data_IF_088273010311
#
_entry.id   IF_088273010311
#
_cell.length_a   1.000
_cell.length_b   1.000
_cell.length_c   1.000
_cell.angle_alpha   90.00
_cell.angle_beta   90.00
_cell.angle_gamma   90.00
#
_symmetry.space_group_name_H-M   'P 1'
#
loop_
_entity.id
_entity.type
_entity.pdbx_description
1 polymer ?
#
# COMPACT_ATOMS: atom_id res chain seq x y z
N UNK A 1 -3.94 16.57 34.75
CA UNK A 1 -3.91 15.75 33.62
C UNK A 1 -4.75 15.68 32.49
N UNK A 2 -4.44 16.42 31.65
CA UNK A 2 -4.81 16.52 30.25
C UNK A 2 -4.70 15.11 29.83
N UNK A 3 -5.88 13.74 29.50
CA UNK A 3 -6.21 12.92 28.99
C UNK A 3 -6.35 13.36 27.64
N UNK A 4 -4.82 13.16 26.92
CA UNK A 4 -5.40 12.85 25.53
C UNK A 4 -5.99 11.97 25.12
N UNK A 5 -6.94 12.24 24.61
CA UNK A 5 -7.79 11.47 23.86
C UNK A 5 -7.53 11.43 22.93
N UNK A 6 -6.85 10.21 22.54
CA UNK A 6 -6.55 10.10 21.06
C UNK A 6 -7.54 10.88 19.55
N UNK A 7 -7.09 11.30 18.92
CA UNK A 7 -7.81 11.67 17.64
C UNK A 7 -8.78 10.77 17.39
N UNK A 8 -9.82 10.91 16.59
CA UNK A 8 -10.61 10.06 16.17
C UNK A 8 -9.63 9.03 14.88
N UNK A 9 -9.20 9.69 14.02
CA UNK A 9 -8.72 8.91 13.36
C UNK A 9 -7.07 8.16 13.65
N UNK A 10 -6.37 8.88 14.69
CA UNK A 10 -5.32 8.27 15.40
C UNK A 10 -5.85 6.67 16.08
N UNK A 11 -6.74 6.89 16.77
CA UNK A 11 -7.19 5.96 17.37
C UNK A 11 -7.93 4.88 16.94
N UNK A 12 -8.56 5.40 15.81
CA UNK A 12 -9.33 3.98 14.61
C UNK A 12 -7.71 3.41 14.20
N UNK A 13 -6.84 4.04 13.33
CA UNK A 13 -6.09 2.88 13.02
C UNK A 13 -5.20 2.56 13.53
N UNK A 14 -5.04 3.17 15.20
CA UNK A 14 -4.41 2.19 15.93
C UNK A 14 -5.28 1.14 16.94
N UNK A 15 -6.39 1.04 16.75
CA UNK A 15 -6.90 0.06 17.19
C UNK A 15 -7.05 -1.00 15.86
N UNK A 16 -7.01 -0.81 14.81
CA UNK A 16 -7.07 -1.45 13.25
C UNK A 16 -5.88 -2.34 13.20
N UNK A 17 -4.61 -1.50 13.00
CA UNK A 17 -3.26 -1.94 13.36
C UNK A 17 -2.58 -2.82 14.35
N UNK A 18 -2.92 -2.94 15.47
CA UNK A 18 -3.01 -3.37 16.51
C UNK A 18 -3.98 -4.67 16.48
N UNK A 19 -5.04 -4.95 15.91
CA UNK A 19 -6.00 -6.36 15.36
C UNK A 19 -5.49 -6.91 14.63
N UNK A 20 -4.81 -6.24 13.55
CA UNK A 20 -3.72 -6.79 12.25
C UNK A 20 -2.64 -7.49 12.73
N UNK A 21 -1.86 -6.65 13.49
CA UNK A 21 -0.68 -7.12 14.19
C UNK A 21 -0.92 -8.69 15.08
N UNK A 22 -2.16 -8.73 15.94
CA UNK A 22 -2.58 -9.42 16.84
C UNK A 22 -2.97 -11.06 16.31
N UNK A 23 -3.37 -10.72 15.07
CA UNK A 23 -4.43 -11.63 14.71
C UNK A 23 -3.27 -12.77 14.54
N UNK A 24 -3.64 -13.96 14.41
CA UNK A 24 -3.05 -15.07 14.02
C UNK A 24 -1.79 -15.04 12.99
N UNK A 25 -0.54 -15.97 12.84
CA UNK A 25 0.13 -15.74 11.85
C UNK A 25 -0.31 -16.04 9.98
N UNK A 26 -1.03 -17.08 10.62
CA UNK A 26 -2.24 -18.10 9.38
C UNK A 26 -2.84 -17.31 8.71
N UNK A 27 -3.34 -15.97 9.99
CA UNK A 27 -4.97 -14.92 9.04
C UNK A 27 -4.18 -13.97 8.26
N UNK A 28 -3.16 -13.48 8.59
CA UNK A 28 -2.24 -12.54 8.50
C UNK A 28 -1.49 -12.80 7.05
N UNK A 29 -0.90 -14.50 6.91
CA UNK A 29 -0.63 -14.56 5.59
C UNK A 29 -1.58 -14.78 4.42
N UNK A 30 -2.76 -15.20 5.10
CA UNK A 30 -4.16 -15.10 4.45
C UNK A 30 -4.48 -13.74 3.69
N UNK A 31 -3.97 -13.05 4.32
CA UNK A 31 -4.36 -11.75 3.75
C UNK A 31 -3.85 -11.31 2.81
N UNK A 32 -2.31 -11.48 3.18
CA UNK A 32 -1.56 -11.39 2.09
C UNK A 32 -1.55 -12.27 0.55
N UNK A 33 -1.95 -13.38 0.86
CA UNK A 33 -2.59 -14.32 -0.44
C UNK A 33 -3.39 -13.85 -1.14
N UNK A 34 -4.62 -13.96 -0.52
CA UNK A 34 -5.58 -13.18 -1.03
C UNK A 34 -5.68 -11.52 -1.21
N UNK A 35 -5.21 -10.98 -1.08
CA UNK A 35 -5.05 -9.75 -1.62
C UNK A 35 -4.11 -9.54 -2.66
N UNK A 36 -2.98 -10.39 -2.86
CA UNK A 36 -2.10 -10.85 -4.37
C UNK A 36 -3.04 -11.08 -5.24
N UNK A 37 -4.11 -12.28 -4.27
CA UNK A 37 -5.02 -12.81 -6.03
C UNK A 37 -6.01 -11.71 -6.54
N UNK A 38 -6.53 -10.63 -5.71
CA UNK A 38 -7.58 -9.98 -5.56
C UNK A 38 -6.25 -8.88 -7.41
N UNK A 39 -5.30 -8.85 -6.57
CA UNK A 39 -4.21 -7.93 -7.43
C UNK A 39 -3.91 -8.77 -8.87
N UNK A 40 -3.91 -9.99 -8.44
CA UNK A 40 -4.00 -10.96 -10.28
C UNK A 40 -4.55 -10.83 -11.03
N UNK A 41 -6.25 -10.99 -10.15
CA UNK A 41 -7.39 -11.13 -10.96
C UNK A 41 -7.75 -9.80 -11.13
N UNK A 42 -7.26 -8.83 -11.05
CA UNK A 42 -7.70 -7.43 -11.73
C UNK A 42 -7.06 -7.15 -13.04
N UNK A 43 -5.12 -7.59 -12.72
CA UNK A 43 -4.52 -7.56 -13.87
C UNK A 43 -4.36 -8.26 -15.03
N UNK A 44 -5.36 -9.12 -14.62
CA UNK A 44 -6.25 -10.41 -15.81
C UNK A 44 -6.89 -9.88 -16.73
N UNK A 45 -8.08 -9.26 -16.22
CA UNK A 45 -8.10 -8.44 -17.41
C UNK A 45 -7.47 -7.73 -18.63
N UNK A 46 -8.39 -8.11 -19.40
CA UNK A 46 -7.68 -7.67 -21.05
C UNK A 46 -8.15 -6.17 -21.92
N UNK A 47 -7.39 -5.22 -21.80
CA UNK A 47 -7.62 -4.23 -22.74
C UNK A 47 -8.10 -4.37 -24.13
N UNK A 48 -8.50 -5.27 -24.52
CA UNK A 48 -9.04 -4.91 -26.25
C UNK A 48 -10.60 -4.76 -26.45
N UNK A 49 -10.75 -3.49 -26.73
CA UNK A 49 -12.36 -2.88 -27.03
C UNK A 49 -12.23 -1.47 -27.63
N UNK A 50 -13.13 -0.67 -27.56
CA UNK A 50 -13.31 0.37 -28.14
C UNK A 50 -12.66 1.24 -26.73
N UNK A 51 -11.31 1.93 -27.40
CA UNK A 51 -10.56 2.83 -25.89
C UNK A 51 -11.56 3.89 -25.75
N UNK A 52 -11.94 4.02 -24.73
CA UNK A 52 -12.23 5.56 -24.15
C UNK A 52 -10.59 6.06 -24.06
N UNK A 53 -10.77 6.99 -25.05
CA UNK A 53 -9.65 7.67 -25.02
C UNK A 53 -9.42 8.79 -24.22
N UNK A 54 -9.60 8.93 -23.09
CA UNK A 54 -9.35 9.99 -22.05
C UNK A 54 -8.56 9.65 -21.45
N UNK A 55 -7.23 10.97 -21.01
CA UNK A 55 -6.64 10.90 -19.89
C UNK A 55 -7.15 10.82 -18.39
N UNK A 56 -8.22 11.19 -18.36
CA UNK A 56 -8.91 10.53 -17.03
C UNK A 56 -8.73 9.55 -16.43
N UNK A 57 -9.10 8.34 -17.66
CA UNK A 57 -9.32 7.01 -17.68
C UNK A 57 -7.89 6.15 -17.47
N UNK A 58 -6.84 6.94 -18.27
CA UNK A 58 -5.29 6.38 -17.94
C UNK A 58 -5.21 6.62 -16.38
N UNK A 59 -4.82 7.57 -16.06
CA UNK A 59 -4.74 8.74 -14.81
C UNK A 59 -5.17 7.62 -13.30
N UNK A 60 -6.79 7.15 -14.05
CA UNK A 60 -7.66 6.67 -13.05
C UNK A 60 -7.21 4.87 -13.07
N UNK A 61 -6.63 4.48 -13.80
CA UNK A 61 -6.19 3.34 -13.91
C UNK A 61 -5.17 2.82 -13.05
N UNK A 62 -4.04 4.00 -13.24
CA UNK A 62 -2.83 4.14 -12.65
C UNK A 62 -3.19 4.08 -11.13
N UNK A 63 -3.68 5.13 -10.89
CA UNK A 63 -4.16 5.34 -9.47
C UNK A 63 -4.36 4.23 -8.83
N UNK A 64 -5.18 3.39 -9.91
CA UNK A 64 -5.32 2.00 -8.95
C UNK A 64 -4.45 1.09 -7.99
N UNK A 65 -3.22 1.47 -8.65
CA UNK A 65 -1.60 1.00 -7.97
C UNK A 65 -1.16 1.01 -6.78
N UNK A 66 -1.21 2.03 -6.14
CA UNK A 66 -0.69 2.56 -4.88
C UNK A 66 -2.01 2.06 -4.15
N UNK A 67 -3.01 2.50 -3.80
CA UNK A 67 -4.22 1.89 -2.88
C UNK A 67 -3.78 0.29 -2.68
N UNK A 68 -3.46 -0.41 -4.32
CA UNK A 68 -3.52 -2.06 -4.06
C UNK A 68 -2.10 -2.29 -3.73
N UNK A 69 -1.25 -1.85 -4.10
CA UNK A 69 0.03 -1.99 -3.01
C UNK A 69 0.30 -2.20 -2.41
N UNK A 70 -0.16 -0.53 -1.48
CA UNK A 70 -0.11 -0.17 -0.35
C UNK A 70 -0.93 -1.04 0.97
N UNK A 71 -2.43 -1.52 0.05
CA UNK A 71 -2.57 -2.81 0.94
C UNK A 71 -1.67 -3.70 1.20
N UNK A 72 -1.50 -4.40 0.15
CA UNK A 72 -0.05 -5.66 0.27
C UNK A 72 0.75 -5.30 1.35
N UNK A 73 1.43 -4.04 0.78
CA UNK A 73 2.17 -3.27 2.15
C UNK A 73 1.86 -3.40 3.02
N UNK A 74 0.48 -3.08 3.57
CA UNK A 74 0.28 -3.12 4.93
C UNK A 74 0.17 -4.77 5.29
N UNK A 75 -0.61 -5.44 5.18
CA UNK A 75 -0.65 -7.33 5.28
C UNK A 75 0.93 -7.90 5.02
N UNK A 76 1.78 -7.73 4.21
CA UNK A 76 3.18 -8.01 4.52
C UNK A 76 3.70 -7.45 5.52
N UNK A 77 3.61 -5.87 5.99
CA UNK A 77 4.12 -5.57 7.24
C UNK A 77 3.47 -6.54 8.06
N UNK A 78 2.20 -6.39 8.25
CA UNK A 78 1.46 -6.88 9.83
C UNK A 78 1.81 -8.29 9.85
N UNK A 79 1.85 -9.24 8.76
CA UNK A 79 2.56 -10.29 8.55
C UNK A 79 4.36 -10.96 9.48
N UNK A 80 4.89 -10.14 8.90
CA UNK A 80 6.28 -9.51 9.74
C UNK A 80 6.99 -9.25 10.79
N UNK A 81 5.88 -8.23 10.85
CA UNK A 81 6.02 -6.94 12.00
C UNK A 81 4.87 -7.45 13.41
N UNK A 82 5.13 -8.26 14.13
CA UNK A 82 4.47 -8.73 15.04
C UNK A 82 4.32 -8.45 16.44
N UNK A 83 3.44 -8.72 17.16
CA UNK A 83 3.50 -7.52 18.63
C UNK A 83 3.97 -8.57 19.43
N UNK A 84 5.01 -8.28 19.72
CA UNK A 84 6.54 -8.87 20.77
C UNK A 84 5.59 -8.77 22.57
N UNK A 85 5.20 -7.68 22.46
CA UNK A 85 4.30 -7.80 24.09
C UNK A 85 4.39 -6.42 24.29
N UNK A 86 5.31 -5.43 23.34
CA UNK A 86 5.70 -4.15 23.67
C UNK A 86 4.74 -3.17 23.03
N UNK A 87 3.76 -3.68 22.37
CA UNK A 87 2.97 -2.55 21.63
C UNK A 87 2.84 -2.26 20.53
N UNK A 88 2.98 -1.12 20.12
CA UNK A 88 2.97 -0.95 18.91
C UNK A 88 4.41 -1.41 17.92
N UNK A 89 4.46 -2.14 16.64
CA UNK A 89 5.63 -2.83 15.95
C UNK A 89 6.05 -1.66 16.07
N UNK A 90 7.80 -1.56 15.94
CA UNK A 90 8.58 -1.03 15.54
C UNK A 90 8.82 -1.21 13.96
N UNK A 91 8.86 -0.18 13.23
CA UNK A 91 8.84 -0.57 11.58
C UNK A 91 10.26 0.02 11.56
N UNK A 92 11.50 -1.00 11.76
CA UNK A 92 13.12 -0.05 11.31
C UNK A 92 12.93 -0.63 9.49
N UNK A 93 14.59 -0.16 9.53
CA UNK A 93 15.41 0.07 8.41
C UNK A 93 15.00 -1.45 7.41
N UNK A 94 14.93 -2.88 8.20
CA UNK A 94 15.60 -3.60 7.63
C UNK A 94 13.41 -4.89 7.57
N UNK A 95 12.59 -4.10 8.14
CA UNK A 95 11.60 -4.34 8.22
C UNK A 95 10.98 -3.51 6.47
N UNK A 96 11.59 -2.44 6.26
CA UNK A 96 10.82 -1.13 5.41
C UNK A 96 11.56 -2.03 4.38
N UNK A 97 12.99 -2.03 4.18
CA UNK A 97 13.76 -2.89 2.81
C UNK A 97 13.01 -4.41 2.88
N UNK A 98 12.52 -5.04 3.47
CA UNK A 98 11.61 -6.33 3.42
C UNK A 98 10.46 -6.25 2.89
N UNK A 99 9.77 -5.37 3.44
CA UNK A 99 8.70 -5.03 2.73
C UNK A 99 8.43 -4.36 1.34
N UNK A 100 9.11 -3.57 1.21
CA UNK A 100 9.18 -2.60 -0.36
C UNK A 100 9.77 -3.99 -0.80
N UNK A 101 11.02 -5.03 -0.97
CA UNK A 101 11.74 -5.83 -1.38
C UNK A 101 9.88 -7.16 -1.97
N UNK A 102 9.41 -6.96 -1.33
CA UNK A 102 8.20 -8.05 -1.18
C UNK A 102 7.58 -7.41 -2.43
N UNK A 103 6.87 -6.63 -1.85
CA UNK A 103 5.84 -5.71 -2.88
C UNK A 103 6.55 -5.26 -4.13
N UNK A 104 7.76 -4.82 -4.57
CA UNK A 104 8.48 -4.45 -5.35
C UNK A 104 8.84 -6.24 -6.39
N UNK A 105 8.78 -6.76 -6.14
CA UNK A 105 8.87 -8.22 -6.17
C UNK A 105 7.60 -8.67 -7.09
N UNK A 106 6.71 -8.34 -6.27
CA UNK A 106 5.47 -8.68 -6.64
C UNK A 106 4.49 -7.56 -7.78
N UNK A 107 5.03 -6.50 -7.75
CA UNK A 107 4.68 -5.74 -8.67
C UNK A 107 5.11 -6.00 -10.13
N UNK A 108 6.74 -6.00 -10.10
CA UNK A 108 7.52 -7.21 -10.97
C UNK A 108 6.88 -7.88 -11.72
N UNK A 109 6.39 -8.59 -11.24
CA UNK A 109 5.89 -10.25 -11.54
C UNK A 109 4.34 -10.25 -12.20
N UNK A 110 3.56 -8.98 -11.62
CA UNK A 110 2.36 -8.61 -12.00
C UNK A 110 2.58 -7.95 -13.63
N UNK A 111 3.76 -6.96 -13.31
CA UNK A 111 3.73 -6.41 -14.82
C UNK A 111 4.39 -7.77 -16.04
N UNK A 112 5.04 -8.75 -15.39
CA UNK A 112 4.86 -9.95 -16.21
C UNK A 112 4.32 -10.33 -16.80
N UNK A 113 3.87 -10.81 -15.65
CA UNK A 113 1.84 -11.46 -15.85
C UNK A 113 0.98 -10.81 -16.91
N UNK A 114 0.86 -9.38 -17.08
CA UNK A 114 0.44 -8.50 -17.56
C UNK A 114 0.63 -8.43 -19.12
N UNK A 115 2.31 -8.92 -19.13
CA UNK A 115 2.83 -8.91 -20.80
C UNK A 115 1.90 -10.27 -21.43
N UNK A 116 1.87 -11.14 -20.58
CA UNK A 116 0.68 -12.03 -21.51
C UNK A 116 -0.62 -11.79 -21.80
N UNK A 117 -1.52 -10.59 -20.81
CA UNK A 117 -2.68 -10.29 -21.02
C UNK A 117 -3.08 -9.54 -22.34
N UNK A 118 -3.38 -9.97 -23.29
CA UNK A 118 -4.30 -8.86 -24.50
C UNK A 118 -4.77 -7.41 -24.19
N UNK A 119 -4.41 -6.44 -25.02
CA UNK A 119 -4.10 -4.98 -24.82
C UNK A 119 -3.42 -4.52 -23.76
N UNK A 120 -3.23 -4.75 -22.39
CA UNK A 120 -1.81 -4.66 -21.63
C UNK A 120 -0.43 -4.23 -22.22
N UNK A 121 0.39 -3.31 -21.40
CA UNK A 121 1.40 -3.06 -21.94
C UNK A 121 2.27 -2.75 -20.47
N UNK A 122 3.20 -3.53 -20.41
CA UNK A 122 3.95 -3.65 -18.99
C UNK A 122 4.74 -2.00 -19.11
N UNK A 123 4.58 -1.88 -17.94
CA UNK A 123 5.35 -0.56 -17.39
C UNK A 123 6.09 -0.28 -16.36
N UNK A 124 7.19 -0.05 -16.41
CA UNK A 124 8.08 0.01 -14.81
C UNK A 124 7.55 1.63 -13.97
N UNK A 125 6.45 2.50 -14.65
CA UNK A 125 6.37 3.12 -13.79
C UNK A 125 5.44 2.54 -12.90
N UNK A 126 4.58 2.13 -13.15
CA UNK A 126 3.45 0.90 -12.17
C UNK A 126 4.09 0.10 -11.10
N UNK A 127 4.98 -0.31 -11.29
CA UNK A 127 6.30 -0.94 -10.13
C UNK A 127 6.31 0.78 -9.16
N UNK A 128 6.90 1.80 -10.04
CA UNK A 128 6.93 2.81 -8.89
C UNK A 128 6.15 3.00 -8.50
N UNK A 129 5.02 3.38 -8.51
CA UNK A 129 3.68 3.59 -8.28
C UNK A 129 3.26 2.74 -6.62
N UNK A 130 3.59 1.79 -7.17
CA UNK A 130 2.94 0.51 -6.46
C UNK A 130 4.35 0.62 -4.89
N UNK A 131 5.51 0.71 -5.20
CA UNK A 131 6.41 1.40 -4.33
C UNK A 131 6.10 2.70 -3.27
N UNK A 132 5.80 3.42 -4.04
CA UNK A 132 5.05 5.07 -3.58
C UNK A 132 3.60 4.62 -2.61
N UNK A 133 2.84 4.05 -2.86
CA UNK A 133 1.76 3.19 -2.17
C UNK A 133 2.33 2.63 -1.00
N UNK A 134 3.54 1.69 -1.09
CA UNK A 134 3.88 0.78 0.16
C UNK A 134 4.71 1.72 0.75
N UNK A 135 4.87 2.77 0.43
CA UNK A 135 5.88 3.67 0.96
C UNK A 135 5.65 4.31 1.98
N UNK A 136 4.28 5.03 1.57
CA UNK A 136 3.72 5.68 2.11
C UNK A 136 2.94 4.74 3.18
N UNK A 137 2.43 3.45 2.89
CA UNK A 137 1.76 3.21 4.25
C UNK A 137 2.84 3.03 5.19
N UNK A 138 3.76 2.72 5.06
CA UNK A 138 5.24 2.04 6.39
C UNK A 138 5.38 3.45 6.89
N UNK A 139 5.51 4.66 6.16
CA UNK A 139 5.66 6.24 6.39
C UNK A 139 4.26 6.32 7.56
N UNK A 140 3.68 6.31 7.25
CA UNK A 140 2.31 6.78 7.97
C UNK A 140 1.84 5.29 9.24
N UNK A 141 2.54 3.96 9.53
CA UNK A 141 2.66 3.05 10.26
C UNK A 141 3.37 3.30 10.93
N UNK A 142 4.82 3.94 10.96
CA UNK A 142 6.18 4.62 11.26
C UNK A 142 5.69 4.95 12.30
N UNK A 143 5.03 6.35 12.01
CA UNK A 143 4.68 7.65 12.72
C UNK A 143 3.72 7.49 13.75
N UNK A 144 2.41 6.27 13.40
CA UNK A 144 1.81 5.71 14.49
C UNK A 144 2.27 5.15 15.39
N UNK A 145 3.26 4.60 15.60
CA UNK A 145 4.43 3.75 16.57
C UNK A 145 5.21 5.30 17.50
N UNK A 146 5.52 6.52 17.26
CA UNK A 146 5.93 7.44 17.80
C UNK A 146 5.01 7.89 19.13
N UNK A 147 6.20 8.88 19.72
CA UNK A 147 5.32 9.47 21.31
C UNK A 147 5.17 10.41 20.96
N UNK A 148 5.01 11.49 19.70
CA UNK A 148 5.06 12.33 19.72
C UNK A 148 3.92 12.76 18.18
N UNK A 149 3.17 11.73 18.01
CA UNK A 149 2.29 11.51 17.22
C UNK A 149 0.86 12.50 17.74
N UNK A 150 0.11 13.07 16.67
CA UNK A 150 -0.78 13.74 16.80
C UNK A 150 -1.61 13.25 15.87
N UNK A 151 -3.04 14.00 15.63
CA UNK A 151 -4.01 13.46 14.50
C UNK A 151 -3.77 14.67 13.18
N UNK A 152 -3.24 15.75 13.91
CA UNK A 152 -2.52 16.71 12.71
C UNK A 152 -1.78 16.07 12.43
N UNK A 153 -0.66 16.24 12.48
CA UNK A 153 0.47 14.80 12.53
C UNK A 153 0.39 13.88 11.34
N UNK A 154 -1.13 13.31 11.99
CA UNK A 154 -1.32 12.09 10.90
C UNK A 154 -2.43 12.42 9.72
N UNK A 155 -2.90 13.50 10.22
CA UNK A 155 -3.78 14.20 8.73
C UNK A 155 -2.89 14.26 7.67
N UNK A 156 -2.19 15.26 7.72
CA UNK A 156 -0.85 15.69 7.00
C UNK A 156 -0.02 14.64 5.86
N UNK A 157 0.22 13.66 6.96
CA UNK A 157 0.32 12.91 6.43
C UNK A 157 -0.15 11.43 5.09
N UNK A 158 -1.68 11.38 5.75
CA UNK A 158 -2.62 10.98 5.11
C UNK A 158 -2.49 11.81 3.72
N UNK A 159 -2.77 13.10 3.81
CA UNK A 159 -3.04 14.12 2.40
C UNK A 159 -2.05 14.32 1.63
N UNK A 160 -0.75 14.06 2.75
CA UNK A 160 0.74 14.00 1.49
C UNK A 160 0.45 12.84 0.80
N UNK A 161 0.59 11.41 1.48
CA UNK A 161 0.45 10.03 1.02
C UNK A 161 -0.63 10.22 -0.25
N UNK A 162 -2.00 11.06 -0.40
CA UNK A 162 -2.66 10.85 -1.42
C UNK A 162 -2.16 11.67 -2.41
N UNK A 163 -1.26 12.73 -2.29
CA UNK A 163 -0.74 13.80 -2.53
C UNK A 163 0.50 12.91 -3.91
N UNK A 164 1.23 11.87 -3.31
CA UNK A 164 2.32 11.29 -3.69
C UNK A 164 1.87 10.46 -4.73
N UNK A 165 0.65 9.65 -4.16
CA UNK A 165 0.13 8.43 -5.15
C UNK A 165 -0.79 8.80 -6.38
N UNK A 166 -1.15 10.28 -5.89
CA UNK A 166 -1.86 11.18 -7.57
C UNK A 166 -0.69 11.56 -8.30
N UNK A 167 -0.15 11.99 -8.07
CA UNK A 167 1.45 12.35 -8.88
C UNK A 167 2.07 11.28 -9.40
N UNK A 168 2.20 10.21 -9.00
CA UNK A 168 2.75 9.11 -9.15
C UNK A 168 2.15 8.64 -10.46
N UNK A 169 0.60 8.67 -10.25
CA UNK A 169 -0.75 8.14 -11.07
C UNK A 169 -0.19 8.96 -12.47
N UNK A 170 -0.16 10.05 -12.21
CA UNK A 170 -0.25 11.51 -13.84
C UNK A 170 1.21 11.24 -14.00
N UNK A 171 2.01 11.08 -13.20
CA UNK A 171 3.44 10.57 -14.72
C UNK A 171 3.51 9.15 -15.39
N UNK A 172 3.07 7.88 -14.83
CA UNK A 172 3.21 6.87 -15.66
C UNK A 172 2.60 6.44 -17.12
N UNK A 173 1.17 7.36 -17.44
CA UNK A 173 1.11 7.49 -18.67
C UNK A 173 2.44 8.26 -19.78
N UNK A 174 3.07 8.70 -19.03
CA UNK A 174 4.53 9.63 -19.62
C UNK A 174 5.30 9.32 -20.30
N UNK A 175 5.57 7.97 -19.79
CA UNK A 175 6.78 6.84 -19.73
C UNK A 175 6.82 6.00 -20.76
#
# INVERSE_FOLDING_TARGET
MVTDSLGPTEGFLRRLGRALVNAPPVFAWTLVLAHGGVIWWLSSFSNVGPKVDSALWAVLGNLAHAPLFGVLALFVATALLRDDGTGWPRIEVRSVVAVLSIVGLYGAIDEWHQSFTPGRRPSPMDVATDLIGASCVLWIGAYLGTCERTERGLLLRLLAGVGFCFTSAVLAPFS
#
